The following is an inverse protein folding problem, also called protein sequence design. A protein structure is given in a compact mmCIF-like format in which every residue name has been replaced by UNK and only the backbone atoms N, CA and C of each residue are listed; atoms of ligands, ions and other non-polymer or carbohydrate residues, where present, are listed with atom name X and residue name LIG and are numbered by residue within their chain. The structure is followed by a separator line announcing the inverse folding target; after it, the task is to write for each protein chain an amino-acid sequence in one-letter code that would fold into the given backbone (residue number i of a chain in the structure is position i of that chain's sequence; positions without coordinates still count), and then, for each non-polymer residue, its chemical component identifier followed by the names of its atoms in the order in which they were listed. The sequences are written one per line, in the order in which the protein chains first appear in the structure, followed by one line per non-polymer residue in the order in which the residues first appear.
data_IF_486706718097
#
_entry.id   IF_486706718097
#
_cell.length_a   1.000
_cell.length_b   1.000
_cell.length_c   1.000
_cell.angle_alpha   90.00
_cell.angle_beta   90.00
_cell.angle_gamma   90.00
#
_symmetry.space_group_name_H-M   'P 1'
#
loop_
_entity.id
_entity.type
_entity.pdbx_description
1 polymer ?
#
# COMPACT_ATOMS: atom_id res chain seq x y z
N UNK A 1 6.64 5.02 -27.43
CA UNK A 1 6.22 6.46 -26.49
C UNK A 1 6.59 5.40 -25.37
N UNK A 2 5.36 5.00 -24.50
CA UNK A 2 4.92 4.00 -23.39
C UNK A 2 6.66 3.25 -22.73
N UNK A 3 7.32 2.99 -23.71
CA UNK A 3 8.40 2.40 -23.41
C UNK A 3 9.74 3.57 -22.67
N UNK A 4 9.67 4.20 -23.25
CA UNK A 4 10.39 5.40 -23.14
C UNK A 4 10.25 6.18 -22.09
N UNK A 5 8.39 6.19 -21.65
CA UNK A 5 8.16 6.80 -20.43
C UNK A 5 8.48 5.91 -19.52
N UNK A 6 8.35 4.68 -19.40
CA UNK A 6 9.12 3.78 -18.27
C UNK A 6 10.64 3.56 -17.78
N UNK A 7 10.94 3.95 -18.97
CA UNK A 7 12.49 4.20 -18.97
C UNK A 7 13.16 5.27 -18.59
N UNK A 8 12.32 6.64 -18.57
CA UNK A 8 12.08 7.84 -18.07
C UNK A 8 11.91 7.66 -16.32
N UNK A 9 10.89 6.92 -16.43
CA UNK A 9 10.81 7.04 -14.61
C UNK A 9 11.51 6.10 -13.87
N UNK A 10 12.25 5.22 -14.60
CA UNK A 10 12.84 3.93 -14.16
C UNK A 10 14.25 4.65 -14.19
N UNK A 11 14.58 5.59 -15.02
CA UNK A 11 16.21 6.49 -14.50
C UNK A 11 15.78 7.35 -13.75
N UNK A 12 14.68 8.04 -13.73
CA UNK A 12 14.52 8.88 -12.16
C UNK A 12 14.28 8.04 -11.12
N UNK A 13 13.94 6.66 -10.81
CA UNK A 13 14.23 6.49 -9.40
C UNK A 13 15.22 6.04 -8.89
N UNK A 14 16.16 5.72 -10.04
CA UNK A 14 17.79 5.69 -9.82
C UNK A 14 18.84 6.65 -9.40
N UNK A 15 18.17 8.23 -9.53
CA UNK A 15 19.05 9.46 -9.84
C UNK A 15 19.45 9.72 -8.15
N UNK A 16 20.84 9.16 -8.13
CA UNK A 16 22.22 9.38 -6.76
C UNK A 16 21.63 10.65 -6.23
N UNK A 17 21.21 11.55 -6.76
CA UNK A 17 21.26 13.04 -6.30
C UNK A 17 19.74 13.05 -5.60
N UNK A 18 18.58 12.32 -6.37
CA UNK A 18 17.23 12.70 -5.44
C UNK A 18 17.06 11.14 -4.48
N UNK A 19 17.27 10.56 -4.80
CA UNK A 19 17.10 9.30 -3.49
C UNK A 19 18.58 8.90 -2.91
N UNK A 20 19.14 9.24 -3.05
CA UNK A 20 20.23 9.12 -1.87
C UNK A 20 19.84 8.92 -0.24
N UNK A 21 20.43 8.14 0.46
CA UNK A 21 19.64 7.93 1.94
C UNK A 21 20.67 8.75 3.00
N UNK A 22 21.54 10.13 2.10
CA UNK A 22 22.08 10.91 2.88
C UNK A 22 21.35 11.65 3.95
N UNK A 23 20.40 12.40 3.44
CA UNK A 23 19.18 13.23 4.38
C UNK A 23 19.25 12.18 5.11
N UNK A 24 18.63 10.81 5.04
CA UNK A 24 18.22 9.93 5.84
C UNK A 24 19.28 9.74 7.07
N UNK A 25 20.61 9.60 6.78
CA UNK A 25 21.66 9.56 7.74
C UNK A 25 21.71 11.01 8.77
N UNK A 26 21.70 11.54 8.38
CA UNK A 26 21.84 13.03 8.72
C UNK A 26 20.63 12.81 10.03
N UNK A 27 19.09 12.63 9.38
CA UNK A 27 18.13 12.60 10.41
C UNK A 27 18.86 11.34 11.62
N UNK A 28 18.91 10.30 11.33
CA UNK A 28 19.10 9.09 12.20
C UNK A 28 20.43 9.49 12.71
N UNK A 29 21.16 9.73 12.24
CA UNK A 29 22.84 10.35 13.42
C UNK A 29 22.47 11.45 14.25
N UNK A 30 21.23 12.47 13.91
CA UNK A 30 20.36 13.12 15.25
C UNK A 30 19.68 11.93 16.04
N UNK A 31 19.07 11.65 16.14
CA UNK A 31 18.11 10.65 16.64
C UNK A 31 19.14 9.43 17.34
N UNK A 32 20.01 9.03 17.03
CA UNK A 32 21.19 8.26 17.91
C UNK A 32 22.47 8.87 18.06
N UNK A 33 22.13 9.69 18.61
CA UNK A 33 23.26 10.65 19.31
C UNK A 33 25.04 10.67 18.54
N UNK A 34 24.84 10.67 17.60
CA UNK A 34 26.13 11.06 16.42
C UNK A 34 26.76 9.44 16.41
N UNK A 35 26.11 8.41 16.51
CA UNK A 35 26.14 6.61 16.54
C UNK A 35 26.23 6.44 14.77
N UNK A 36 25.65 7.42 13.82
CA UNK A 36 25.68 7.09 12.43
C UNK A 36 26.71 6.91 11.42
N UNK A 37 27.79 6.43 10.90
CA UNK A 37 28.20 6.35 9.62
C UNK A 37 27.20 6.03 8.62
N UNK A 38 27.44 6.87 7.68
CA UNK A 38 26.69 6.91 6.46
C UNK A 38 28.00 6.02 5.20
N UNK A 39 27.65 5.35 4.65
CA UNK A 39 28.27 4.80 3.32
C UNK A 39 27.77 5.37 1.97
N UNK A 40 28.51 5.81 1.21
CA UNK A 40 28.32 6.20 -0.19
C UNK A 40 28.09 5.43 -1.31
N UNK A 41 28.40 3.82 -0.80
CA UNK A 41 27.93 2.75 -1.86
C UNK A 41 27.70 1.65 -0.75
N UNK A 42 26.73 0.89 -1.38
CA UNK A 42 25.81 -0.79 -1.02
C UNK A 42 26.89 -1.30 -0.34
N UNK A 43 28.01 -2.18 -1.26
CA UNK A 43 29.04 -3.09 -1.21
C UNK A 43 30.59 -3.04 -1.35
N UNK A 44 30.39 -1.88 -1.47
CA UNK A 44 31.89 -1.05 -2.04
C UNK A 44 33.03 -0.91 -0.91
N UNK A 45 33.79 -0.24 -0.99
CA UNK A 45 35.06 -0.20 -0.90
C UNK A 45 34.58 0.86 0.54
N UNK A 46 33.41 1.62 0.85
CA UNK A 46 33.33 2.50 1.55
C UNK A 46 32.41 2.19 2.81
N UNK A 47 31.69 1.29 2.22
CA UNK A 47 31.13 0.17 2.69
C UNK A 47 31.75 -0.87 3.82
N UNK A 48 32.57 -1.31 3.27
CA UNK A 48 33.61 -2.21 4.01
C UNK A 48 34.49 -1.84 4.82
N UNK A 49 34.86 -0.58 4.59
CA UNK A 49 35.66 0.28 5.67
C UNK A 49 35.13 1.00 6.71
N UNK A 50 34.02 1.11 6.48
CA UNK A 50 33.09 1.86 7.52
C UNK A 50 32.34 0.12 8.72
N UNK A 51 32.38 -0.38 7.94
CA UNK A 51 31.64 -1.61 8.74
C UNK A 51 32.66 -2.70 9.08
N UNK A 52 33.81 -2.50 8.89
CA UNK A 52 35.12 -3.10 9.38
C UNK A 52 35.54 -1.75 10.65
N UNK A 53 35.08 -0.66 10.82
CA UNK A 53 35.08 0.21 11.60
C UNK A 53 33.92 0.19 13.17
N UNK A 54 33.23 -0.12 12.95
CA UNK A 54 32.03 0.25 13.51
C UNK A 54 32.75 -0.80 15.09
N UNK A 55 31.94 0.34 16.30
CA UNK A 55 32.00 -0.45 17.50
C UNK A 55 30.85 -0.52 18.51
N UNK A 56 30.72 -1.46 19.33
CA UNK A 56 29.44 -1.49 19.87
C UNK A 56 28.54 -0.40 20.03
N UNK A 57 27.44 -0.71 19.44
CA UNK A 57 26.55 0.61 19.73
C UNK A 57 26.46 1.59 18.54
N UNK A 58 27.30 1.45 17.49
CA UNK A 58 27.66 2.38 16.40
C UNK A 58 26.77 1.46 15.26
N UNK A 59 26.35 2.67 13.82
CA UNK A 59 25.74 1.85 13.47
C UNK A 59 26.25 2.62 11.83
N UNK A 60 26.38 1.62 10.67
CA UNK A 60 26.23 2.17 9.55
C UNK A 60 25.17 1.99 8.40
N UNK A 61 24.15 3.30 7.82
CA UNK A 61 23.58 3.12 6.57
C UNK A 61 24.21 3.32 5.88
N UNK A 62 24.00 2.08 5.21
CA UNK A 62 24.70 2.11 3.72
C UNK A 62 23.51 2.63 2.43
N UNK A 63 24.17 2.95 1.70
CA UNK A 63 23.30 4.24 0.22
C UNK A 63 22.15 2.84 -0.38
N UNK A 64 21.44 3.66 -1.00
CA UNK A 64 19.66 3.39 -1.47
C UNK A 64 20.07 1.85 -2.03
N UNK A 65 19.56 0.80 -1.50
CA UNK A 65 19.75 -0.58 -2.29
C UNK A 65 19.60 -0.38 -3.73
N UNK A 66 18.45 0.28 -4.23
CA UNK A 66 18.06 0.23 -5.55
C UNK A 66 18.86 0.74 -6.30
N UNK A 67 19.58 1.02 -6.38
CA UNK A 67 21.12 2.08 -6.60
C UNK A 67 21.42 0.56 -7.28
N UNK A 68 21.69 -0.99 -6.61
CA UNK A 68 22.33 -1.45 -7.44
C UNK A 68 21.62 -2.52 -8.12
N UNK A 69 21.90 -2.74 -9.11
CA UNK A 69 21.16 -3.77 -10.22
C UNK A 69 20.69 -4.70 -9.92
N UNK A 70 21.29 -5.28 -9.15
CA UNK A 70 21.13 -7.32 -8.46
C UNK A 70 20.58 -7.19 -7.45
N UNK A 71 20.15 -5.79 -6.85
CA UNK A 71 18.95 -5.92 -5.81
C UNK A 71 17.42 -6.60 -6.00
N UNK A 72 16.91 -6.03 -6.80
CA UNK A 72 15.47 -6.25 -7.46
C UNK A 72 15.66 -7.54 -8.66
N UNK A 73 16.40 -8.21 -8.58
CA UNK A 73 16.64 -9.36 -9.32
C UNK A 73 16.61 -10.61 -8.52
N UNK A 74 16.88 -10.10 -7.18
CA UNK A 74 18.09 -11.31 -6.06
C UNK A 74 19.04 -11.80 -6.49
N UNK A 75 20.14 -10.82 -6.85
CA UNK A 75 21.29 -11.72 -7.58
C UNK A 75 22.14 -12.04 -6.22
N UNK A 76 22.19 -13.75 -6.51
CA UNK A 76 23.09 -14.43 -5.53
C UNK A 76 24.84 -13.81 -5.36
N UNK A 77 25.03 -12.88 -6.24
CA UNK A 77 26.79 -12.66 -5.99
C UNK A 77 26.60 -11.24 -5.27
N UNK A 78 25.01 -10.48 -5.63
CA UNK A 78 24.98 -9.30 -4.22
C UNK A 78 24.51 -9.68 -3.08
N UNK A 79 23.93 -10.81 -2.80
CA UNK A 79 23.63 -11.51 -1.39
C UNK A 79 24.88 -11.70 -0.89
N UNK A 80 25.56 -12.58 -1.38
CA UNK A 80 27.25 -12.88 -0.86
C UNK A 80 27.81 -11.53 -0.34
N UNK A 81 27.91 -10.90 -1.29
CA UNK A 81 28.90 -9.38 -0.69
C UNK A 81 27.68 -8.81 0.82
N UNK A 82 26.82 -8.62 0.44
CA UNK A 82 26.19 -8.10 1.59
C UNK A 82 25.82 -8.82 2.95
N UNK A 83 26.08 -10.58 2.62
CA UNK A 83 26.24 -11.15 4.23
C UNK A 83 27.61 -11.19 4.45
N UNK A 84 28.51 -10.81 4.10
CA UNK A 84 29.78 -10.74 4.55
C UNK A 84 30.12 -9.75 5.40
N UNK A 85 28.66 -8.20 5.64
CA UNK A 85 28.92 -7.65 6.65
C UNK A 85 27.98 -7.76 8.16
N UNK A 86 27.56 -9.02 7.76
CA UNK A 86 26.90 -9.59 8.95
C UNK A 86 27.07 -10.88 9.64
N UNK A 87 26.81 -11.17 11.00
CA UNK A 87 26.80 -12.30 11.95
C UNK A 87 25.19 -12.91 12.04
N UNK A 88 24.22 -11.64 12.15
CA UNK A 88 22.93 -11.98 12.14
C UNK A 88 22.07 -11.33 11.09
N UNK A 89 21.63 -11.38 10.27
CA UNK A 89 20.35 -11.01 9.56
C UNK A 89 19.06 -10.69 10.26
N UNK A 90 18.88 -9.38 10.11
CA UNK A 90 17.22 -8.98 11.07
C UNK A 90 16.53 -8.52 9.44
N UNK A 91 15.22 -8.86 9.13
CA UNK A 91 14.54 -8.51 8.44
C UNK A 91 13.41 -7.59 9.15
N UNK A 92 13.13 -6.59 8.99
CA UNK A 92 12.26 -5.51 9.43
C UNK A 92 11.82 -5.03 8.56
N UNK A 93 11.91 -4.73 7.44
CA UNK A 93 11.30 -3.95 6.34
C UNK A 93 9.87 -4.86 5.91
N UNK A 94 8.99 -4.83 7.09
CA UNK A 94 7.70 -5.20 6.50
C UNK A 94 6.47 -4.97 5.34
N UNK A 95 7.14 -3.43 4.92
CA UNK A 95 6.85 -2.95 3.27
C UNK A 95 6.76 -3.48 1.79
N UNK A 96 8.17 -4.14 2.20
CA UNK A 96 9.35 -4.35 1.15
C UNK A 96 9.20 -6.33 1.15
N UNK A 97 8.54 -7.02 2.58
CA UNK A 97 8.45 -8.34 2.75
C UNK A 97 8.20 -8.98 1.81
N UNK A 98 7.09 -8.63 0.80
CA UNK A 98 6.37 -9.13 -0.54
C UNK A 98 7.10 -9.85 -1.57
N UNK A 99 8.25 -9.37 -1.44
CA UNK A 99 9.37 -8.77 -2.80
C UNK A 99 10.41 -9.87 -2.51
N UNK A 100 10.85 -10.90 -3.59
CA UNK A 100 12.05 -11.94 -3.27
C UNK A 100 13.21 -10.63 -4.00
N UNK A 101 13.76 -9.93 -3.26
CA UNK A 101 14.77 -9.14 -3.65
C UNK A 101 16.43 -9.83 -2.88
N UNK A 102 17.18 -8.92 -3.37
CA UNK A 102 18.16 -9.45 -2.38
C UNK A 102 18.83 -8.93 -0.92
N UNK A 103 18.37 -8.28 -0.55
CA UNK A 103 18.43 -7.48 0.77
C UNK A 103 16.82 -8.18 1.85
N UNK A 104 15.92 -8.93 0.77
CA UNK A 104 14.80 -8.76 1.88
C UNK A 104 14.97 -10.80 1.91
N UNK A 105 14.80 -11.35 0.60
CA UNK A 105 14.45 -12.84 0.62
C UNK A 105 16.15 -13.45 0.51
N UNK A 106 16.87 -12.82 -0.12
CA UNK A 106 17.87 -13.52 -1.12
C UNK A 106 19.00 -14.09 -0.20
N UNK A 107 19.28 -13.34 0.85
CA UNK A 107 20.78 -13.70 1.83
C UNK A 107 20.73 -14.73 2.42
N UNK A 108 18.87 -14.73 2.68
CA UNK A 108 18.30 -16.15 3.14
C UNK A 108 18.31 -17.79 2.80
N UNK A 109 17.36 -17.14 1.54
CA UNK A 109 17.24 -17.89 0.33
C UNK A 109 18.54 -18.63 0.19
N UNK A 110 19.69 -18.39 -0.02
CA UNK A 110 20.97 -18.64 -0.57
C UNK A 110 21.82 -19.10 0.58
N UNK A 111 21.13 -19.04 1.57
CA UNK A 111 21.59 -19.69 2.65
C UNK A 111 23.13 -18.82 3.42
N UNK A 112 23.34 -17.77 2.99
CA UNK A 112 24.35 -17.11 3.46
C UNK A 112 24.09 -16.45 4.61
N UNK A 113 23.16 -15.99 5.23
CA UNK A 113 23.09 -15.91 6.81
C UNK A 113 23.12 -16.63 7.81
N UNK A 114 24.12 -17.01 8.43
CA UNK A 114 24.20 -18.52 9.94
C UNK A 114 22.86 -17.89 10.80
N UNK A 115 22.53 -17.24 10.65
CA UNK A 115 21.12 -16.57 11.41
C UNK A 115 20.20 -15.49 10.72
N UNK A 116 18.69 -15.81 11.09
CA UNK A 116 18.15 -15.11 9.99
C UNK A 116 16.72 -15.22 11.15
N UNK A 117 16.26 -13.71 11.46
CA UNK A 117 15.18 -14.04 12.18
C UNK A 117 14.51 -11.84 11.35
N UNK A 118 13.42 -12.39 11.93
CA UNK A 118 12.40 -11.32 11.90
C UNK A 118 12.44 -9.87 13.04
N UNK A 119 12.23 -8.92 12.42
CA UNK A 119 12.06 -7.67 13.30
C UNK A 119 11.28 -7.40 14.07
N UNK A 120 11.14 -6.40 14.93
CA UNK A 120 10.42 -6.21 15.87
C UNK A 120 8.53 -5.35 15.46
N UNK A 121 9.21 -4.92 14.03
CA UNK A 121 7.90 -4.65 12.96
C UNK A 121 7.46 -5.63 12.94
N UNK A 122 7.94 -6.27 11.71
CA UNK A 122 7.34 -7.41 11.40
C UNK A 122 6.36 -8.36 12.27
N UNK A 123 7.40 -8.68 13.11
CA UNK A 123 6.54 -9.19 14.67
C UNK A 123 5.03 -8.58 14.93
N UNK A 124 5.06 -7.24 15.26
CA UNK A 124 3.66 -6.56 15.47
C UNK A 124 3.01 -6.49 13.96
N UNK A 125 3.43 -6.53 12.52
CA UNK A 125 2.51 -6.45 11.93
C UNK A 125 1.96 -8.15 11.33
N UNK A 126 2.57 -9.38 11.59
CA UNK A 126 2.37 -10.71 11.33
C UNK A 126 1.51 -10.93 13.16
N UNK A 127 1.19 -10.48 14.34
CA UNK A 127 0.01 -10.32 15.33
C UNK A 127 -0.94 -9.61 15.27
N UNK A 128 -0.87 -8.52 14.83
CA UNK A 128 -1.92 -7.84 14.23
C UNK A 128 -2.84 -8.38 12.75
N UNK A 129 -1.80 -8.10 11.67
CA UNK A 129 -2.56 -8.77 10.34
C UNK A 129 -2.78 -10.29 10.10
N UNK A 130 -2.04 -10.96 10.56
CA UNK A 130 -2.04 -11.95 10.74
C UNK A 130 -3.54 -12.61 11.65
N UNK A 131 -3.34 -12.39 12.90
CA UNK A 131 -4.32 -13.02 13.46
C UNK A 131 -5.64 -12.36 13.36
N UNK A 132 -5.83 -11.29 12.51
CA UNK A 132 -7.15 -10.31 12.26
C UNK A 132 -7.88 -11.11 10.93
N UNK A 133 -6.69 -11.80 10.39
CA UNK A 133 -6.94 -12.07 8.50
C UNK A 133 -7.41 -13.48 8.52
N UNK A 134 -6.92 -13.96 9.77
CA UNK A 134 -6.35 -15.61 9.48
C UNK A 134 -7.59 -16.27 10.74
N UNK A 135 -7.98 -15.22 11.45
CA UNK A 135 -8.76 -15.59 12.37
C UNK A 135 -9.81 -14.82 12.85
N UNK A 136 -10.49 -14.04 12.16
CA UNK A 136 -11.03 -13.28 12.42
C UNK A 136 -12.46 -12.72 13.10
N UNK A 137 -12.25 -11.92 14.00
CA UNK A 137 -13.99 -11.82 14.90
C UNK A 137 -15.05 -11.74 13.71
N UNK A 138 -15.79 -12.08 13.37
CA UNK A 138 -16.91 -12.30 12.49
C UNK A 138 -18.28 -10.87 13.13
N UNK A 139 -18.77 -10.05 12.17
CA UNK A 139 -18.47 -9.99 10.84
C UNK A 139 -16.89 -9.14 10.54
N UNK A 140 -16.72 -9.73 9.55
CA UNK A 140 -15.37 -9.38 8.97
C UNK A 140 -15.36 -8.80 7.76
N UNK A 141 -14.93 -7.23 8.08
CA UNK A 141 -14.91 -6.46 6.80
C UNK A 141 -13.97 -6.32 6.19
N UNK A 142 -13.66 -6.24 4.78
CA UNK A 142 -12.45 -5.89 3.94
C UNK A 142 -12.77 -4.97 3.38
N UNK A 143 -11.87 -3.97 3.17
CA UNK A 143 -11.70 -2.33 2.12
C UNK A 143 -10.39 -1.93 1.52
N UNK A 144 -11.19 -2.17 0.65
CA UNK A 144 -9.97 -1.90 -0.88
C UNK A 144 -9.98 -0.76 -1.56
N UNK A 145 -9.20 0.59 -1.31
CA UNK A 145 -9.57 1.65 -2.44
C UNK A 145 -7.68 1.71 -2.97
N UNK A 146 -8.08 2.80 -3.52
CA UNK A 146 -6.88 3.09 -4.77
C UNK A 146 -6.99 2.93 -5.93
N UNK A 147 -6.09 3.41 -6.40
CA UNK A 147 -6.20 3.70 -7.97
C UNK A 147 -6.66 2.44 -9.17
N UNK A 148 -6.06 1.26 -8.96
CA UNK A 148 -5.69 0.25 -9.84
C UNK A 148 -6.17 -1.26 -9.32
N UNK A 149 -7.13 -1.89 -9.76
CA UNK A 149 -7.59 -3.47 -9.85
C UNK A 149 -6.89 -4.31 -9.82
N UNK A 150 -5.11 -4.12 -10.47
CA UNK A 150 -4.17 -4.63 -11.26
C UNK A 150 -3.43 -4.77 -9.99
N UNK A 151 -3.28 -3.94 -9.18
CA UNK A 151 -2.70 -3.71 -8.20
C UNK A 151 -2.66 -4.42 -6.85
N UNK A 152 -4.43 -5.39 -7.08
CA UNK A 152 -4.74 -5.57 -5.85
C UNK A 152 -5.51 -6.98 -6.18
N UNK A 153 -5.34 -7.73 -6.93
CA UNK A 153 -6.19 -8.70 -7.68
C UNK A 153 -5.95 -9.86 -7.02
N UNK A 154 -4.60 -10.02 -5.97
CA UNK A 154 -4.59 -11.40 -5.63
C UNK A 154 -4.78 -11.23 -3.89
N UNK A 155 -4.75 -9.57 -3.79
CA UNK A 155 -5.32 -9.40 -2.03
C UNK A 155 -6.69 -9.85 -2.62
N UNK A 156 -7.46 -9.19 -3.51
CA UNK A 156 -9.18 -9.48 -3.73
C UNK A 156 -9.77 -10.93 -4.06
N UNK A 157 -8.94 -11.74 -4.44
CA UNK A 157 -9.14 -13.04 -3.79
C UNK A 157 -8.73 -13.88 -2.94
N UNK A 158 -7.61 -13.11 -2.13
CA UNK A 158 -7.71 -13.96 -0.60
C UNK A 158 -8.31 -13.30 0.04
N UNK A 159 -9.06 -12.54 0.20
CA UNK A 159 -9.96 -11.60 0.96
C UNK A 159 -11.55 -12.16 1.11
N UNK A 160 -11.82 -12.77 -0.35
CA UNK A 160 -13.33 -13.27 -0.72
C UNK A 160 -13.16 -14.35 -0.22
N UNK A 161 -11.77 -15.16 0.18
CA UNK A 161 -11.79 -16.56 1.11
C UNK A 161 -11.79 -16.08 2.09
N UNK A 162 -12.13 -14.93 2.91
CA UNK A 162 -11.81 -14.68 4.17
C UNK A 162 -12.61 -13.66 4.82
N UNK A 163 -13.72 -12.78 4.27
CA UNK A 163 -14.05 -11.55 4.76
C UNK A 163 -15.45 -12.11 4.44
N UNK A 164 -16.75 -11.36 5.42
CA UNK A 164 -18.15 -11.31 5.43
C UNK A 164 -18.60 -10.68 3.76
N UNK A 165 -17.82 -9.18 4.38
CA UNK A 165 -18.24 -8.41 3.38
C UNK A 165 -17.12 -7.63 2.67
N UNK A 166 -17.04 -7.48 1.24
CA UNK A 166 -15.96 -6.51 0.38
C UNK A 166 -16.15 -5.52 -0.04
N UNK A 167 -15.97 -4.16 0.39
CA UNK A 167 -15.81 -3.31 -0.01
C UNK A 167 -15.37 -2.47 -0.79
N UNK A 168 -15.03 -2.11 -2.01
CA UNK A 168 -14.70 -1.66 -3.17
C UNK A 168 -14.70 -0.10 -3.44
N UNK A 169 -13.60 1.01 -3.12
CA UNK A 169 -13.59 2.37 -3.37
C UNK A 169 -12.65 2.60 -4.39
N UNK A 170 -12.26 3.89 -4.26
CA UNK A 170 -11.18 4.12 -4.86
C UNK A 170 -11.47 4.31 -6.42
N UNK A 171 -10.15 4.88 -7.60
CA UNK A 171 -10.38 4.97 -8.63
C UNK A 171 -10.60 2.92 -9.58
N UNK A 172 -10.16 2.22 -8.70
CA UNK A 172 -10.58 0.85 -9.43
C UNK A 172 -11.90 0.49 -9.37
N UNK A 173 -12.59 1.16 -8.33
CA UNK A 173 -14.46 0.58 -8.39
C UNK A 173 -14.64 1.18 -9.96
N UNK A 174 -14.11 1.80 -10.81
CA UNK A 174 -14.71 2.28 -12.14
C UNK A 174 -14.41 0.84 -13.19
N UNK A 175 -13.43 0.20 -12.74
CA UNK A 175 -13.13 -0.84 -13.36
C UNK A 175 -14.44 -2.13 -13.23
N UNK A 176 -14.88 -1.73 -12.28
CA UNK A 176 -15.98 -3.14 -11.28
C UNK A 176 -17.38 -2.36 -12.37
N UNK A 177 -17.45 -0.99 -12.20
CA UNK A 177 -18.48 -0.17 -12.54
C UNK A 177 -18.80 -0.18 -13.96
N UNK A 178 -17.53 -0.50 -14.79
CA UNK A 178 -17.38 -0.92 -16.35
C UNK A 178 -18.21 -2.06 -16.44
N UNK A 179 -17.69 -2.77 -15.79
CA UNK A 179 -18.21 -4.56 -15.27
C UNK A 179 -19.56 -4.52 -15.35
N UNK A 180 -20.17 -3.53 -14.70
CA UNK A 180 -21.61 -3.52 -14.73
C UNK A 180 -22.37 -3.31 -15.62
N UNK A 181 -21.79 -2.92 -16.93
CA UNK A 181 -22.49 -1.95 -17.80
C UNK A 181 -22.39 -0.08 -17.73
N UNK A 182 -22.22 -0.09 -16.64
CA UNK A 182 -22.14 1.66 -16.63
C UNK A 182 -20.95 2.24 -17.17
N UNK A 183 -21.13 3.80 -17.55
CA UNK A 183 -20.50 4.15 -18.71
C UNK A 183 -19.76 5.01 -17.01
N UNK A 184 -18.64 5.22 -16.95
CA UNK A 184 -17.90 5.78 -16.39
C UNK A 184 -17.16 7.16 -16.99
N UNK A 185 -17.25 8.14 -18.20
CA UNK A 185 -16.78 8.80 -18.78
C UNK A 185 -15.16 8.57 -18.53
N UNK A 186 -14.50 9.92 -18.09
CA UNK A 186 -12.78 9.82 -18.09
C UNK A 186 -12.02 9.35 -17.13
N UNK A 187 -13.04 8.74 -16.44
CA UNK A 187 -12.63 7.82 -15.13
C UNK A 187 -11.81 7.13 -15.36
N UNK A 188 -10.66 7.00 -14.10
CA UNK A 188 -9.63 5.50 -14.10
C UNK A 188 -10.37 4.34 -14.17
N UNK A 189 -10.13 4.15 -15.69
CA UNK A 189 -10.46 2.49 -16.44
C UNK A 189 -9.16 1.39 -16.75
N UNK A 190 -9.00 0.51 -16.44
CA UNK A 190 -8.10 -0.69 -16.86
C UNK A 190 -8.80 -1.12 -17.70
N UNK A 191 -9.27 -1.01 -19.34
CA UNK A 191 -9.94 -1.82 -19.93
C UNK A 191 -9.92 -3.36 -20.07
N UNK A 192 -8.44 -4.01 -19.98
CA UNK A 192 -8.39 -4.79 -20.11
C UNK A 192 -8.46 -5.88 -18.66
N UNK A 193 -9.09 -5.44 -17.74
CA UNK A 193 -9.67 -5.76 -16.55
C UNK A 193 -10.92 -6.20 -15.99
N UNK A 194 -11.51 -5.65 -17.03
CA UNK A 194 -12.97 -5.39 -16.97
C UNK A 194 -13.79 -6.98 -17.15
N UNK A 195 -13.10 -8.40 -17.40
CA UNK A 195 -13.49 -9.70 -17.32
C UNK A 195 -12.83 -10.10 -16.18
N UNK A 196 -11.73 -10.02 -15.86
CA UNK A 196 -11.75 -10.17 -14.15
C UNK A 196 -12.39 -9.50 -13.67
N UNK A 197 -12.48 -8.25 -13.23
CA UNK A 197 -13.77 -7.33 -12.79
C UNK A 197 -15.20 -8.52 -12.40
N UNK A 198 -15.74 -8.49 -13.40
CA UNK A 198 -16.60 -9.63 -13.59
C UNK A 198 -16.30 -11.04 -12.96
N UNK A 199 -15.29 -11.60 -13.19
CA UNK A 199 -14.96 -12.86 -12.56
C UNK A 199 -14.69 -12.98 -10.98
N UNK A 200 -14.34 -11.56 -10.76
CA UNK A 200 -14.10 -11.33 -9.07
C UNK A 200 -15.38 -11.16 -8.60
N UNK A 201 -16.73 -10.62 -8.83
CA UNK A 201 -17.97 -10.28 -8.82
C UNK A 201 -18.76 -11.64 -8.60
N UNK A 202 -18.73 -12.51 -9.47
CA UNK A 202 -19.01 -13.94 -9.89
C UNK A 202 -18.68 -14.82 -8.54
N UNK A 203 -16.99 -14.60 -8.22
CA UNK A 203 -16.60 -15.42 -7.27
C UNK A 203 -16.71 -14.99 -5.86
N UNK A 204 -17.35 -13.92 -5.68
CA UNK A 204 -17.75 -12.87 -4.32
C UNK A 204 -19.26 -13.38 -3.92
N UNK A 205 -19.88 -13.49 -5.24
CA UNK A 205 -21.48 -14.10 -4.94
C UNK A 205 -21.43 -15.59 -4.77
N UNK A 206 -20.56 -16.74 -5.39
CA UNK A 206 -20.58 -18.10 -5.35
C UNK A 206 -20.14 -18.39 -4.03
N UNK A 207 -19.39 -17.14 -3.29
CA UNK A 207 -18.63 -17.70 -1.78
C UNK A 207 -19.81 -17.10 -1.03
N UNK A 208 -20.58 -16.43 -1.42
CA UNK A 208 -21.74 -15.60 0.06
C UNK A 208 -21.32 -14.58 0.47
N UNK A 209 -20.17 -13.79 -0.35
CA UNK A 209 -19.69 -12.65 0.24
C UNK A 209 -20.51 -11.44 -0.33
N UNK A 210 -20.33 -10.15 0.58
CA UNK A 210 -21.61 -9.08 0.13
C UNK A 210 -20.36 -8.26 -0.24
N UNK A 211 -20.62 -7.82 -2.00
CA UNK A 211 -19.41 -6.88 -2.40
C UNK A 211 -20.21 -5.16 -2.69
N UNK A 212 -19.67 -4.91 -1.81
CA UNK A 212 -19.97 -3.35 -1.82
C UNK A 212 -19.27 -2.72 -3.16
N UNK A 213 -19.97 -2.20 -3.84
CA UNK A 213 -19.64 -1.32 -5.21
C UNK A 213 -20.35 0.28 -4.92
N UNK A 214 -19.80 1.31 -5.64
CA UNK A 214 -20.07 2.68 -5.41
C UNK A 214 -21.37 3.01 -5.88
N UNK A 215 -22.68 3.07 -5.73
CA UNK A 215 -23.90 3.48 -5.90
C UNK A 215 -23.87 4.79 -6.81
N UNK A 216 -23.17 5.73 -6.24
CA UNK A 216 -23.26 7.14 -6.44
C UNK A 216 -21.76 7.54 -5.98
N UNK A 217 -21.50 8.64 -7.04
CA UNK A 217 -20.06 9.34 -6.70
C UNK A 217 -20.31 11.04 -7.40
N UNK A 218 -18.65 11.26 -6.13
CA UNK A 218 -18.82 13.03 -6.41
C UNK A 218 -17.74 13.04 -8.23
N UNK A 219 -18.04 13.53 -8.75
CA UNK A 219 -17.28 13.09 -9.94
C UNK A 219 -16.73 14.91 -10.27
N UNK A 220 -15.88 15.26 -11.06
CA UNK A 220 -15.30 16.78 -11.74
C UNK A 220 -14.92 16.52 -13.25
N UNK A 221 -15.18 17.79 -13.59
CA UNK A 221 -14.77 18.02 -15.00
C UNK A 221 -12.92 18.21 -15.26
N UNK A 222 -12.66 18.24 -14.56
CA UNK A 222 -11.04 18.28 -14.67
C UNK A 222 -10.49 17.30 -12.95
N UNK A 223 -9.31 16.92 -13.16
CA UNK A 223 -8.29 16.37 -11.97
C UNK A 223 -7.94 17.50 -11.22
N UNK A 224 -8.68 18.39 -10.45
CA UNK A 224 -8.20 19.80 -10.05
C UNK A 224 -8.63 20.39 -8.64
N UNK A 225 -8.62 20.73 -7.75
CA UNK A 225 -9.28 21.11 -6.72
C UNK A 225 -10.22 22.64 -7.01
N UNK A 226 -10.24 22.88 -7.75
CA UNK A 226 -10.46 24.11 -8.28
C UNK A 226 -11.85 23.78 -9.38
N UNK A 227 -12.13 22.39 -10.30
CA UNK A 227 -12.77 21.61 -10.48
C UNK A 227 -14.41 21.80 -10.12
N UNK A 228 -15.26 22.36 -11.56
CA UNK A 228 -16.91 21.96 -10.78
C UNK A 228 -17.07 20.61 -10.98
N UNK A 229 -17.91 20.29 -9.32
CA UNK A 229 -18.12 18.62 -9.01
C UNK A 229 -19.52 18.71 -8.93
N UNK A 230 -20.07 17.64 -9.04
CA UNK A 230 -21.45 17.34 -8.95
C UNK A 230 -21.77 15.82 -8.36
N UNK A 231 -22.43 15.61 -7.93
CA UNK A 231 -22.92 14.13 -7.32
C UNK A 231 -24.29 13.01 -8.62
N UNK A 232 -23.75 12.24 -9.02
CA UNK A 232 -24.40 11.24 -9.97
C UNK A 232 -24.75 9.74 -9.47
N UNK A 233 -25.58 9.21 -10.01
CA UNK A 233 -25.62 7.77 -9.61
C UNK A 233 -26.26 7.50 -11.04
N UNK A 234 -25.52 6.34 -11.09
CA UNK A 234 -25.82 5.47 -12.40
C UNK A 234 -24.69 5.86 -13.10
N UNK A 235 -24.52 6.21 -14.52
CA UNK A 235 -23.67 6.49 -14.99
C UNK A 235 -22.97 7.87 -15.01
N UNK A 236 -21.51 7.92 -15.24
CA UNK A 236 -20.61 9.21 -15.41
C UNK A 236 -20.67 9.53 -17.27
N UNK A 237 -21.15 10.98 -17.53
CA UNK A 237 -21.12 11.10 -18.51
C UNK A 237 -19.45 11.25 -19.05
N UNK A 238 -19.77 11.71 -20.51
CA UNK A 238 -18.19 12.00 -21.28
C UNK A 238 -18.13 13.40 -20.43
N UNK A 239 -16.53 13.87 -20.35
CA UNK A 239 -16.24 14.86 -19.88
C UNK A 239 -16.10 15.03 -18.30
N UNK A 240 -16.22 14.36 -17.54
CA UNK A 240 -16.32 13.75 -16.29
C UNK A 240 -15.92 12.78 -15.52
N UNK A 241 -15.07 13.11 -15.09
CA UNK A 241 -14.42 11.76 -14.65
C UNK A 241 -14.39 11.54 -12.55
N UNK A 242 -14.69 10.43 -11.90
CA UNK A 242 -14.99 9.84 -10.48
C UNK A 242 -13.88 10.32 -9.80
N UNK A 243 -14.44 11.07 -8.94
CA UNK A 243 -13.14 11.91 -8.08
C UNK A 243 -13.00 11.12 -6.56
N UNK A 244 -14.11 10.76 -5.88
CA UNK A 244 -14.68 10.14 -4.96
C UNK A 244 -16.20 9.57 -5.02
N UNK A 245 -16.49 8.31 -3.61
CA UNK A 245 -17.70 8.05 -3.65
C UNK A 245 -18.72 9.18 -2.86
N UNK A 246 -20.03 9.24 -3.42
CA UNK A 246 -21.11 9.46 -2.98
C UNK A 246 -21.81 9.89 -1.76
N UNK A 247 -22.32 10.57 -1.35
CA UNK A 247 -23.34 10.40 -0.02
C UNK A 247 -24.14 8.79 -0.01
N UNK A 248 -25.08 8.55 -0.62
CA UNK A 248 -25.61 7.08 -0.77
C UNK A 248 -24.21 5.79 -0.19
N UNK A 249 -23.08 6.42 -1.08
CA UNK A 249 -22.49 5.13 -0.55
C UNK A 249 -22.00 5.26 0.07
N UNK A 250 -21.07 6.69 1.13
CA UNK A 250 -20.40 6.48 2.43
C UNK A 250 -21.51 6.10 3.01
N UNK A 251 -22.91 6.41 2.91
CA UNK A 251 -23.91 5.52 4.17
C UNK A 251 -24.07 3.80 4.10
N UNK A 252 -23.83 3.57 3.15
CA UNK A 252 -24.22 2.38 2.40
C UNK A 252 -22.76 1.49 3.44
N UNK A 253 -21.46 2.20 3.40
CA UNK A 253 -20.13 1.31 3.74
C UNK A 253 -20.26 1.48 5.37
N UNK A 254 -20.67 2.80 5.30
CA UNK A 254 -20.84 2.97 7.16
C UNK A 254 -21.93 2.40 7.75
N UNK A 255 -22.92 2.16 7.22
CA UNK A 255 -23.69 1.18 8.27
C UNK A 255 -23.36 -0.05 8.37
N UNK A 256 -22.00 -0.73 6.96
CA UNK A 256 -22.05 -2.07 7.08
C UNK A 256 -20.74 -2.22 7.89
N UNK A 257 -19.48 -0.98 7.95
CA UNK A 257 -18.47 -0.84 9.16
C UNK A 257 -19.27 -1.21 10.67
N UNK A 258 -20.06 0.02 10.69
CA UNK A 258 -20.64 -0.13 11.70
C UNK A 258 -21.11 -1.53 12.66
N UNK A 259 -21.66 -2.81 11.81
CA UNK A 259 -21.76 -3.87 11.91
C UNK A 259 -20.93 -4.71 11.99
N UNK A 260 -19.62 -4.30 11.81
CA UNK A 260 -18.28 -5.28 11.74
C UNK A 260 -17.34 -5.61 13.80
N UNK A 261 -17.15 -6.74 13.91
CA UNK A 261 -16.01 -7.05 14.55
C UNK A 261 -14.53 -6.88 14.08
N UNK A 262 -14.44 -7.22 12.93
CA UNK A 262 -13.27 -6.96 12.46
C UNK A 262 -13.03 -6.03 11.05
N UNK A 263 -12.06 -4.85 10.91
CA UNK A 263 -12.08 -4.22 9.50
C UNK A 263 -10.96 -4.20 9.18
N UNK A 264 -10.42 -4.16 7.86
CA UNK A 264 -9.02 -4.19 7.39
C UNK A 264 -9.38 -3.30 6.19
N UNK A 265 -8.29 -2.13 6.13
CA UNK A 265 -8.74 -0.73 5.33
C UNK A 265 -7.27 -0.55 4.71
N UNK A 266 -7.37 -0.69 3.41
CA UNK A 266 -6.35 -0.40 2.37
C UNK A 266 -6.64 0.34 1.19
N UNK A 267 -5.84 1.76 0.67
CA UNK A 267 -6.36 2.31 0.01
C UNK A 267 -7.42 3.02 0.40
N UNK A 268 -7.72 4.48 -0.22
CA UNK A 268 -8.72 5.76 -0.12
C UNK A 268 -9.24 5.62 -0.83
N UNK A 269 -10.65 6.04 -0.58
CA UNK A 269 -12.09 5.81 -1.45
C UNK A 269 -11.99 6.60 -2.37
N UNK A 270 -11.27 8.46 -2.51
CA UNK A 270 -11.44 9.04 -3.09
C UNK A 270 -9.97 10.13 -3.62
N UNK A 271 -9.71 10.72 -4.04
CA UNK A 271 -8.45 11.59 -4.24
C UNK A 271 -8.83 12.62 -3.13
N UNK A 272 -8.14 12.09 -2.17
CA UNK A 272 -7.75 12.15 -0.41
C UNK A 272 -6.87 13.89 -0.40
N UNK A 273 -6.05 14.05 -1.40
CA UNK A 273 -4.99 14.49 -1.40
C UNK A 273 -5.73 16.23 -1.60
N UNK A 274 -6.72 15.95 -1.72
CA UNK A 274 -7.46 17.62 -2.56
C UNK A 274 -8.82 17.64 -1.82
N UNK A 275 -9.04 18.61 -0.62
CA UNK A 275 -9.77 18.85 -0.15
C UNK A 275 -11.56 18.52 -0.50
N UNK A 276 -11.93 19.16 -1.77
CA UNK A 276 -13.01 18.99 -2.34
C UNK A 276 -13.92 17.17 -2.32
N UNK A 277 -12.56 16.01 -2.48
CA UNK A 277 -12.68 14.47 -2.69
C UNK A 277 -12.30 14.18 -1.39
N UNK A 278 -11.84 14.38 -0.02
CA UNK A 278 -11.70 13.88 0.94
C UNK A 278 -12.64 13.19 1.41
N UNK A 279 -13.49 13.65 1.21
CA UNK A 279 -15.37 13.37 2.28
C UNK A 279 -15.46 11.86 2.77
N UNK A 280 -15.16 11.34 1.08
CA UNK A 280 -15.30 9.89 1.53
C UNK A 280 -14.51 8.90 2.28
N UNK A 281 -13.17 9.61 1.57
CA UNK A 281 -12.66 8.74 2.46
C UNK A 281 -12.49 9.06 4.13
N UNK A 282 -12.62 10.53 4.27
CA UNK A 282 -13.24 10.54 6.10
C UNK A 282 -14.26 10.61 6.38
N UNK A 283 -15.25 9.93 5.59
CA UNK A 283 -16.17 9.22 6.28
C UNK A 283 -15.81 7.56 6.57
N UNK A 284 -15.37 7.46 6.21
CA UNK A 284 -14.59 5.78 6.33
C UNK A 284 -13.95 5.44 7.53
N UNK A 285 -12.90 6.88 7.60
CA UNK A 285 -12.11 7.10 8.99
C UNK A 285 -12.87 6.93 9.92
N UNK A 286 -13.99 8.19 9.98
CA UNK A 286 -14.79 8.06 11.08
C UNK A 286 -15.52 7.24 11.17
N UNK A 287 -16.17 6.54 10.11
CA UNK A 287 -16.95 5.00 10.79
C UNK A 287 -16.10 4.12 11.37
N UNK A 288 -14.89 4.28 11.14
CA UNK A 288 -14.14 3.08 11.20
C UNK A 288 -13.45 3.63 13.24
N UNK A 289 -13.24 4.81 13.36
CA UNK A 289 -13.05 5.53 14.67
C UNK A 289 -14.55 5.20 15.71
N UNK A 290 -15.78 5.29 14.99
CA UNK A 290 -16.64 5.21 15.84
C UNK A 290 -17.50 3.69 16.65
N UNK A 291 -16.58 2.83 15.60
CA UNK A 291 -16.57 1.32 15.95
C UNK A 291 -15.82 0.84 16.90
N UNK A 292 -16.16 1.14 18.35
CA UNK A 292 -15.42 0.97 19.03
C UNK A 292 -15.22 -0.65 19.45
N UNK A 293 -16.24 -1.56 19.10
CA UNK A 293 -16.16 -2.97 19.15
C UNK A 293 -15.68 -3.56 18.29
N UNK A 294 -15.25 -2.89 17.50
CA UNK A 294 -14.04 -3.82 16.37
C UNK A 294 -12.58 -3.77 16.33
N UNK A 295 -11.78 -4.50 15.90
CA UNK A 295 -10.62 -4.93 15.70
C UNK A 295 -10.59 -3.75 14.61
N UNK A 296 -9.81 -2.54 14.06
CA UNK A 296 -9.83 -2.08 13.28
C UNK A 296 -8.20 -1.63 12.80
N UNK A 297 -7.91 -2.54 11.31
CA UNK A 297 -6.49 -2.46 11.26
C UNK A 297 -6.64 -1.40 9.65
N UNK A 298 -5.99 -0.39 9.84
CA UNK A 298 -5.50 0.15 8.61
C UNK A 298 -4.05 0.39 7.99
N UNK A 299 -3.65 -0.56 6.51
CA UNK A 299 -2.89 -1.40 6.07
C UNK A 299 -2.42 0.26 4.74
N UNK A 300 -1.09 -0.21 4.34
CA UNK A 300 -0.81 1.12 3.41
C UNK A 300 -0.46 2.14 3.60
N UNK A 301 0.54 2.76 2.39
CA UNK A 301 0.73 3.87 3.00
C UNK A 301 0.47 5.24 2.73
N UNK A 302 -0.83 5.37 2.33
CA UNK A 302 -1.93 6.15 1.37
C UNK A 302 -2.93 6.14 2.68
N UNK A 303 -3.20 5.44 2.92
CA UNK A 303 -4.41 5.24 3.96
C UNK A 303 -4.07 5.43 5.60
N UNK A 304 -2.77 5.26 5.86
CA UNK A 304 -1.84 5.38 7.19
C UNK A 304 -2.05 7.44 6.89
N UNK A 305 -1.27 7.96 5.89
CA UNK A 305 -1.44 8.80 5.71
C UNK A 305 -2.84 10.04 6.07
N UNK A 306 -3.90 9.51 4.98
CA UNK A 306 -5.57 9.78 4.74
C UNK A 306 -5.63 10.19 6.48
N UNK A 307 -5.45 8.99 7.21
CA UNK A 307 -5.87 8.70 8.34
C UNK A 307 -5.44 9.61 9.28
N UNK A 308 -3.91 9.73 9.22
CA UNK A 308 -3.21 10.71 9.90
C UNK A 308 -3.50 12.35 9.71
N UNK A 309 -3.40 12.50 8.62
CA UNK A 309 -3.92 14.09 7.92
C UNK A 309 -5.23 14.43 8.42
N UNK A 310 -6.09 13.44 8.64
CA UNK A 310 -7.70 13.69 9.02
C UNK A 310 -7.83 13.59 10.41
N UNK A 311 -6.73 12.96 11.21
CA UNK A 311 -6.99 13.31 12.48
C UNK A 311 -7.34 12.37 13.41
N UNK A 312 -7.28 10.56 12.56
CA UNK A 312 -8.13 9.56 13.00
C UNK A 312 -7.06 9.11 13.46
N UNK A 313 -5.56 9.54 13.69
CA UNK A 313 -4.04 7.94 13.87
C UNK A 313 -4.30 7.74 15.27
N UNK A 314 -4.81 8.47 16.36
CA UNK A 314 -5.12 7.96 17.64
C UNK A 314 -6.08 7.20 18.12
N UNK A 315 -7.32 6.94 17.20
CA UNK A 315 -8.77 6.64 17.15
C UNK A 315 -8.81 5.11 16.72
#
# INVERSE_FOLDING_TARGET
AAAKAAYIEKAKKNDPKKFTLKPVAVRLNQLLDNKVAFATDLVGEDAHSKVAALKDGECVLLENTRFEAGEEKNSEELCKKLADFCDVYVNDAFGTAHRAHATTAGIVQYGFAPVAVSGFLIEKELKYLGGAVDSPKRPFVAILGGAKVSDKIEVIKSLLDKCDSLIIGGGMAYTFRKALGLAVGNSLLEEDKIDLAKELMAKAKDKGVKLLLPVDNVIADAFSNDANMKVVEGDIPDGWEGMDIGPKTVKIFSDEIAKAKTVVWNGPMGVFEMEKFAVGTKAIAQALADNHDAITIIGGGDSAAAVEQMGFADK
#
